data_IF_270871951362
#
_entry.id   IF_270871951362
#
_cell.length_a   1.000
_cell.length_b   1.000
_cell.length_c   1.000
_cell.angle_alpha   90.00
_cell.angle_beta   90.00
_cell.angle_gamma   90.00
#
_symmetry.space_group_name_H-M   'P 1'
#
loop_
_entity.id
_entity.type
_entity.pdbx_description
1 polymer ?
#
# COMPACT_ATOMS: atom_id res chain seq x y z
N UNK A 1 3.08 34.71 -14.13
CA UNK A 1 1.31 34.44 -13.38
C UNK A 1 2.26 34.77 -11.63
N UNK A 2 0.87 35.22 -11.32
CA UNK A 2 1.22 35.90 -9.80
C UNK A 2 1.76 34.37 -8.86
N UNK A 3 2.27 35.11 -8.00
CA UNK A 3 2.94 34.03 -6.66
C UNK A 3 1.50 32.94 -6.24
N UNK A 4 0.88 33.80 -5.87
CA UNK A 4 -0.29 33.34 -4.76
C UNK A 4 -0.95 33.01 -6.71
N UNK A 5 -1.39 32.49 -7.61
CA UNK A 5 -1.51 31.94 -8.40
C UNK A 5 -0.80 30.49 -8.43
N UNK A 6 0.57 30.45 -8.44
CA UNK A 6 1.00 29.25 -8.59
C UNK A 6 1.06 28.79 -7.24
N UNK A 7 0.57 29.62 -6.09
CA UNK A 7 0.68 29.04 -4.75
C UNK A 7 -0.66 27.88 -4.76
N UNK A 8 -1.28 28.82 -5.06
CA UNK A 8 -3.35 27.78 -5.42
C UNK A 8 -3.07 26.22 -6.20
N UNK A 9 -1.94 26.69 -7.19
CA UNK A 9 -2.24 25.36 -8.18
C UNK A 9 -1.46 24.84 -7.34
N UNK A 10 -0.39 24.64 -7.01
CA UNK A 10 0.58 23.51 -6.08
C UNK A 10 -0.32 22.71 -5.11
N UNK A 11 -0.92 23.65 -4.35
CA UNK A 11 -1.70 22.88 -3.13
C UNK A 11 -2.71 22.48 -3.72
N UNK A 12 -3.49 22.72 -4.92
CA UNK A 12 -4.32 21.71 -5.85
C UNK A 12 -3.77 20.34 -5.98
N UNK A 13 -2.97 20.79 -6.94
CA UNK A 13 -2.09 19.20 -7.27
C UNK A 13 -1.39 18.28 -5.96
N UNK A 14 -1.08 19.16 -4.88
CA UNK A 14 -0.58 18.15 -3.67
C UNK A 14 -2.01 17.51 -3.38
N UNK A 15 -3.07 18.47 -2.67
CA UNK A 15 -4.47 17.80 -2.39
C UNK A 15 -4.86 16.38 -3.71
N UNK A 16 -4.63 16.58 -4.72
CA UNK A 16 -4.85 15.46 -6.00
C UNK A 16 -3.65 14.20 -5.34
N UNK A 17 -2.59 14.51 -4.99
CA UNK A 17 -1.86 13.41 -4.21
C UNK A 17 -2.22 12.59 -3.27
N UNK A 18 -2.96 13.24 -2.18
CA UNK A 18 -3.05 13.26 -0.84
C UNK A 18 -4.78 12.08 -1.78
N UNK A 19 -5.04 12.98 -2.02
CA UNK A 19 -6.52 11.87 -3.05
C UNK A 19 -6.32 10.59 -3.19
N UNK A 20 -5.38 10.31 -3.95
CA UNK A 20 -4.79 9.24 -4.58
C UNK A 20 -4.30 7.93 -3.59
N UNK A 21 -3.71 8.37 -2.90
CA UNK A 21 -3.20 8.07 -1.52
C UNK A 21 -4.05 7.27 -1.07
N UNK A 22 -5.25 8.13 -0.66
CA UNK A 22 -6.66 7.62 0.29
C UNK A 22 -7.31 6.49 -0.81
N UNK A 23 -7.11 6.39 -2.28
CA UNK A 23 -7.93 5.75 -2.79
C UNK A 23 -6.46 4.50 -3.23
N UNK A 24 -5.48 4.68 -3.16
CA UNK A 24 -4.63 3.61 -2.94
C UNK A 24 -4.88 2.79 -1.94
N UNK A 25 -5.12 3.28 -0.92
CA UNK A 25 -5.44 2.81 0.57
C UNK A 25 -6.32 2.24 0.40
N UNK A 26 -7.63 2.62 0.06
CA UNK A 26 -8.72 2.31 -0.02
C UNK A 26 -8.88 0.83 -0.88
N UNK A 27 -8.35 0.64 -1.72
CA UNK A 27 -7.82 -0.58 -3.03
C UNK A 27 -6.87 -1.72 -2.32
N UNK A 28 -5.98 -1.33 -1.67
CA UNK A 28 -5.00 -2.04 -0.56
C UNK A 28 -5.62 -2.53 -0.11
N UNK A 29 -6.95 -2.16 1.47
CA UNK A 29 -7.83 -3.23 2.39
C UNK A 29 -8.59 -3.91 1.28
N UNK A 30 -9.16 -3.59 0.47
CA UNK A 30 -10.21 -4.18 -0.16
C UNK A 30 -9.36 -6.26 -0.61
N UNK A 31 -8.06 -5.31 -1.48
CA UNK A 31 -7.05 -7.04 -2.02
C UNK A 31 -6.70 -7.49 -0.80
N UNK A 32 -6.83 -7.20 0.60
CA UNK A 32 -5.86 -7.67 1.63
C UNK A 32 -7.25 -8.51 2.30
N UNK A 33 -8.76 -7.68 2.39
CA UNK A 33 -9.45 -8.57 2.50
C UNK A 33 -9.39 -9.77 1.83
N UNK A 34 -10.09 -9.81 0.55
CA UNK A 34 -9.64 -11.41 -0.78
C UNK A 34 -8.53 -12.08 -0.20
N UNK A 35 -7.24 -11.69 -0.27
CA UNK A 35 -6.32 -12.96 0.12
C UNK A 35 -6.71 -13.11 1.51
N UNK A 36 -6.57 -12.58 2.52
CA UNK A 36 -7.33 -13.20 4.03
C UNK A 36 -8.04 -14.32 3.41
N UNK A 37 -9.13 -13.80 2.99
CA UNK A 37 -10.76 -15.06 3.28
C UNK A 37 -10.08 -16.23 2.29
N UNK A 38 -9.61 -15.69 0.97
CA UNK A 38 -9.35 -16.87 0.59
C UNK A 38 -8.18 -18.04 1.36
N UNK A 39 -7.11 -17.58 2.10
CA UNK A 39 -6.60 -17.98 3.01
C UNK A 39 -6.66 -18.65 3.54
N UNK A 40 -8.30 -18.20 4.32
CA UNK A 40 -9.11 -18.74 5.53
C UNK A 40 -9.75 -19.94 5.49
N UNK A 41 -10.58 -19.69 3.80
CA UNK A 41 -10.90 -21.29 3.19
C UNK A 41 -9.54 -22.01 2.93
N UNK A 42 -8.63 -21.95 2.03
CA UNK A 42 -7.91 -22.60 2.01
C UNK A 42 -7.19 -23.33 3.43
N UNK A 43 -7.16 -23.15 4.41
CA UNK A 43 -6.99 -23.69 6.08
C UNK A 43 -8.05 -24.31 6.68
N UNK A 44 -9.21 -23.83 5.72
CA UNK A 44 -10.19 -25.12 6.65
C UNK A 44 -10.50 -25.90 5.43
N UNK A 45 -10.20 -26.01 4.22
CA UNK A 45 -10.03 -26.76 3.64
C UNK A 45 -9.03 -27.86 3.19
N UNK A 46 -8.34 -27.69 4.31
CA UNK A 46 -6.88 -29.07 4.65
C UNK A 46 -6.95 -29.27 5.29
N UNK A 47 -8.07 -30.55 5.67
CA UNK A 47 -8.00 -31.37 6.34
C UNK A 47 -7.54 -32.81 6.05
N UNK A 48 -6.99 -33.70 6.73
CA UNK A 48 -6.56 -34.81 6.39
C UNK A 48 -5.81 -34.90 5.58
N UNK A 49 -4.59 -34.05 5.92
CA UNK A 49 -3.07 -33.41 5.16
C UNK A 49 -2.27 -35.13 4.74
N UNK A 50 -2.56 -36.04 6.09
CA UNK A 50 -1.91 -37.79 6.11
C UNK A 50 -2.22 -38.57 4.84
N UNK A 51 -3.52 -38.05 4.19
CA UNK A 51 -4.48 -38.54 2.94
C UNK A 51 -3.50 -37.84 1.70
N UNK A 52 -3.24 -37.18 2.06
CA UNK A 52 -2.42 -36.24 0.77
C UNK A 52 -1.74 -36.76 -0.31
N UNK A 53 -2.10 -36.90 -1.62
CA UNK A 53 -0.75 -36.97 -2.81
C UNK A 53 -0.04 -35.67 -2.93
N UNK A 54 0.93 -36.14 -3.10
CA UNK A 54 1.91 -35.05 -3.77
C UNK A 54 1.66 -33.83 -4.65
N UNK A 55 0.53 -34.47 -5.50
CA UNK A 55 0.04 -33.46 -6.29
C UNK A 55 -1.18 -32.28 -5.09
N UNK A 56 -1.66 -32.90 -4.57
CA UNK A 56 -2.51 -31.87 -3.05
C UNK A 56 -1.52 -31.06 -2.26
N UNK A 57 -0.16 -31.90 -2.25
CA UNK A 57 0.68 -31.15 -1.54
C UNK A 57 1.35 -29.62 -2.35
N UNK A 58 1.42 -29.88 -3.66
CA UNK A 58 1.99 -28.74 -4.23
C UNK A 58 1.05 -28.17 -4.83
N UNK A 59 -0.71 -28.33 -5.33
CA UNK A 59 -1.50 -27.04 -5.22
C UNK A 59 -1.63 -26.70 -3.71
N UNK A 60 -1.71 -26.81 -2.72
CA UNK A 60 -2.23 -26.21 -1.91
C UNK A 60 -0.95 -25.41 -1.05
N UNK A 61 0.30 -25.93 -1.55
CA UNK A 61 1.92 -25.35 -1.36
C UNK A 61 1.59 -23.86 -2.12
N UNK A 62 1.64 -24.06 -3.61
CA UNK A 62 1.95 -23.19 -4.72
C UNK A 62 0.65 -22.05 -4.28
N UNK A 63 -0.72 -22.38 -3.68
CA UNK A 63 -1.73 -21.58 -3.66
C UNK A 63 -0.98 -20.85 -1.86
N UNK A 64 -0.77 -21.00 -1.49
CA UNK A 64 -0.63 -20.64 -0.06
C UNK A 64 0.92 -19.84 -0.10
N UNK A 65 1.52 -20.09 -0.63
CA UNK A 65 2.67 -19.30 -1.12
C UNK A 65 2.46 -17.95 -1.91
N UNK A 66 1.90 -18.44 -3.04
CA UNK A 66 1.09 -17.03 -3.54
C UNK A 66 0.50 -16.15 -2.91
N UNK A 67 -0.63 -16.37 -2.52
CA UNK A 67 -1.79 -15.72 -1.47
C UNK A 67 -0.91 -14.85 -0.20
N UNK A 68 0.18 -15.56 0.28
CA UNK A 68 1.32 -15.28 1.22
C UNK A 68 2.13 -14.18 0.59
N UNK A 69 2.38 -14.19 -0.83
CA UNK A 69 3.21 -12.97 -1.50
C UNK A 69 2.65 -12.08 -1.74
N UNK A 70 1.07 -12.22 -2.13
CA UNK A 70 0.18 -10.94 -1.93
C UNK A 70 -0.07 -10.44 -0.52
N UNK A 71 -0.30 -11.29 0.26
CA UNK A 71 -0.28 -10.12 1.49
C UNK A 71 0.98 -9.69 2.03
N UNK A 72 2.43 -10.12 1.80
CA UNK A 72 3.81 -9.59 1.73
C UNK A 72 3.58 -8.41 0.92
N UNK A 73 3.25 -8.06 -0.48
CA UNK A 73 3.13 -7.09 -1.46
C UNK A 73 2.10 -5.90 -0.29
N UNK A 74 0.90 -6.69 -0.05
CA UNK A 74 0.27 -5.40 0.49
C UNK A 74 0.80 -4.97 1.69
N UNK A 75 1.51 -5.24 2.80
CA UNK A 75 2.46 -5.21 3.86
C UNK A 75 3.74 -3.91 3.35
N UNK A 76 3.80 -3.98 2.15
CA UNK A 76 4.97 -3.17 1.10
C UNK A 76 4.45 -2.26 1.02
N UNK A 77 3.21 -1.85 0.36
CA UNK A 77 2.14 -0.78 0.19
C UNK A 77 2.05 0.16 1.11
N UNK A 78 1.79 -0.30 2.61
CA UNK A 78 1.65 0.26 3.93
C UNK A 78 2.72 1.11 4.28
N UNK A 79 4.01 0.58 3.77
CA UNK A 79 5.07 0.99 4.45
C UNK A 79 6.18 0.60 3.44
N UNK A 80 6.02 1.78 2.33
CA UNK A 80 7.03 2.03 2.05
C UNK A 80 8.89 3.05 2.40
N UNK A 81 9.17 2.08 2.11
CA UNK A 81 10.68 1.91 2.60
C UNK A 81 10.94 3.87 1.52
N UNK A 82 10.89 4.81 2.26
CA UNK A 82 11.76 6.35 1.54
C UNK A 82 12.83 6.65 2.32
N UNK A 83 14.08 6.92 1.51
CA UNK A 83 15.01 7.13 2.66
C UNK A 83 14.69 8.71 2.07
N UNK A 84 14.08 9.60 3.15
CA UNK A 84 14.50 11.14 2.96
C UNK A 84 14.34 12.25 4.63
N UNK A 85 15.42 12.80 4.74
CA UNK A 85 15.08 13.72 5.83
C UNK A 85 14.06 14.61 5.49
N UNK A 86 12.43 14.69 6.26
CA UNK A 86 11.63 15.42 5.54
C UNK A 86 11.50 16.73 6.31
N UNK A 87 12.43 18.23 5.99
CA UNK A 87 12.12 19.02 6.98
C UNK A 87 11.00 20.03 6.63
N UNK A 88 10.25 19.76 5.43
CA UNK A 88 8.76 20.23 5.35
C UNK A 88 7.90 20.81 6.28
N UNK A 89 7.62 22.52 6.61
CA UNK A 89 6.87 22.72 7.72
C UNK A 89 5.62 22.34 7.29
N UNK A 90 5.05 21.91 5.75
CA UNK A 90 3.43 20.62 5.42
C UNK A 90 3.55 19.65 5.54
N UNK A 91 4.60 18.80 6.48
CA UNK A 91 4.37 17.18 7.09
C UNK A 91 4.37 17.15 7.89
N UNK A 92 3.28 17.04 8.40
CA UNK A 92 2.90 16.41 9.89
C UNK A 92 4.15 15.69 10.95
N UNK A 93 4.68 15.05 10.07
CA UNK A 93 6.15 14.49 11.31
C UNK A 93 6.78 15.27 11.79
N UNK A 94 7.25 16.22 10.58
CA UNK A 94 8.00 17.72 10.79
C UNK A 94 7.58 18.05 11.70
N UNK A 95 6.20 18.88 11.68
CA UNK A 95 5.30 19.37 12.77
C UNK A 95 5.50 19.05 14.26
N UNK A 96 5.07 17.64 14.35
CA UNK A 96 4.75 16.77 15.67
C UNK A 96 6.50 16.68 16.02
N UNK A 97 7.36 16.68 15.38
CA UNK A 97 8.98 16.56 16.16
C UNK A 97 9.04 18.20 16.52
N UNK A 98 8.66 19.21 16.11
CA UNK A 98 9.13 20.49 16.50
C UNK A 98 8.28 20.72 17.98
N UNK A 99 9.07 21.78 18.47
CA UNK A 99 8.37 22.52 19.61
C UNK A 99 7.47 23.77 18.83
N UNK A 100 5.91 24.26 19.71
CA UNK A 100 5.19 24.97 19.06
C UNK A 100 5.57 26.33 18.43
N UNK A 101 6.36 27.15 19.74
CA UNK A 101 7.40 27.88 19.51
C UNK A 101 8.29 27.76 18.32
N UNK A 102 9.28 26.79 17.97
CA UNK A 102 9.73 27.05 16.78
C UNK A 102 9.28 26.94 15.79
N UNK A 103 7.82 25.89 15.48
CA UNK A 103 6.88 25.67 14.37
C UNK A 103 7.02 27.30 14.17
N UNK A 104 5.71 27.75 14.92
CA UNK A 104 5.17 29.31 14.82
C UNK A 104 6.27 30.16 14.00
N UNK A 105 7.66 30.42 15.03
CA UNK A 105 8.22 30.94 14.50
C UNK A 105 8.48 30.99 13.27
N UNK A 106 8.84 29.41 12.98
CA UNK A 106 9.81 28.90 11.02
C UNK A 106 7.87 29.69 10.32
N UNK A 107 7.32 29.18 10.23
CA UNK A 107 6.09 29.82 9.72
C UNK A 107 5.24 31.03 9.65
N UNK A 108 5.67 31.74 10.32
CA UNK A 108 5.48 33.02 10.24
C UNK A 108 6.81 33.77 9.60
N UNK A 109 7.59 33.09 9.09
CA UNK A 109 8.92 33.81 9.18
C UNK A 109 9.25 33.50 7.42
N UNK A 110 8.51 32.31 7.11
CA UNK A 110 8.72 31.60 5.36
C UNK A 110 8.03 33.18 4.64
N UNK A 111 8.56 32.96 3.52
CA UNK A 111 7.72 34.12 2.39
C UNK A 111 7.37 33.04 1.41
N UNK A 112 6.15 33.89 1.23
CA UNK A 112 5.47 32.76 0.13
C UNK A 112 6.15 32.22 -0.99
N UNK A 113 7.31 32.44 -1.53
CA UNK A 113 8.26 31.41 -2.26
C UNK A 113 9.07 30.73 -1.38
N UNK A 114 9.12 30.42 -0.22
CA UNK A 114 9.50 29.57 0.63
C UNK A 114 8.44 28.49 0.75
N UNK A 115 7.76 29.08 0.61
CA UNK A 115 5.79 28.37 1.21
C UNK A 115 5.55 27.67 -0.01
N UNK A 116 6.09 28.36 -1.30
CA UNK A 116 5.51 27.80 -2.85
C UNK A 116 6.94 26.26 -2.92
N UNK A 117 8.15 27.05 -2.78
CA UNK A 117 9.26 25.41 -2.72
C UNK A 117 8.95 24.43 -2.00
N UNK A 118 8.23 24.79 -0.86
CA UNK A 118 7.88 23.43 -0.01
C UNK A 118 6.96 22.82 -0.04
N UNK A 119 5.94 23.13 -0.88
CA UNK A 119 4.68 22.63 -1.31
C UNK A 119 5.30 22.16 -2.90
N UNK A 120 6.19 22.21 -3.82
CA UNK A 120 6.50 21.92 -4.58
C UNK A 120 7.47 19.84 -4.25
N UNK A 121 8.03 20.49 -2.86
CA UNK A 121 9.03 19.15 -2.35
C UNK A 121 8.06 18.12 -2.04
N UNK A 122 6.70 18.86 -1.68
CA UNK A 122 5.49 17.68 -0.57
C UNK A 122 4.95 17.20 -2.51
N UNK A 123 4.87 18.00 -3.29
CA UNK A 123 3.95 16.87 -4.42
C UNK A 123 5.18 16.59 -4.90
N UNK A 124 6.93 16.28 -4.89
CA UNK A 124 8.01 15.50 -5.47
C UNK A 124 7.74 14.45 -4.65
N UNK A 125 7.53 14.55 -3.43
CA UNK A 125 7.66 13.49 -2.42
C UNK A 125 6.51 12.64 -2.03
N UNK A 126 5.68 12.95 -2.61
CA UNK A 126 3.89 11.88 -2.18
C UNK A 126 4.19 11.47 -3.44
N UNK A 127 4.29 11.77 -4.92
CA UNK A 127 4.43 11.08 -5.90
C UNK A 127 5.47 10.12 -6.19
N UNK A 128 6.72 10.48 -5.40
CA UNK A 128 7.37 9.00 -5.17
C UNK A 128 6.86 8.06 -4.61
N UNK A 129 6.13 8.19 -3.06
CA UNK A 129 5.39 7.78 -2.37
C UNK A 129 4.26 6.95 -2.92
N UNK A 130 3.61 7.37 -3.86
CA UNK A 130 2.46 6.94 -4.44
C UNK A 130 2.72 5.82 -5.35
N UNK A 131 4.39 6.29 -6.57
CA UNK A 131 4.24 5.09 -7.69
C UNK A 131 5.10 3.82 -6.78
N UNK A 132 5.75 3.90 -5.78
CA UNK A 132 6.13 2.97 -5.10
C UNK A 132 4.92 1.86 -4.29
N UNK A 133 3.92 2.99 -4.03
CA UNK A 133 2.69 2.23 -3.60
C UNK A 133 1.62 1.09 -4.72
N UNK A 134 1.70 2.10 -5.60
CA UNK A 134 0.85 1.58 -6.64
C UNK A 134 2.20 0.06 -7.23
N UNK A 135 3.12 -0.12 -7.32
CA UNK A 135 4.27 -1.03 -7.92
C UNK A 135 3.78 -1.81 -6.90
N UNK A 136 3.85 -1.83 -5.99
CA UNK A 136 3.56 -2.91 -4.93
C UNK A 136 2.01 -3.56 -4.96
N UNK A 137 1.32 -2.27 -5.12
CA UNK A 137 0.07 -2.78 -5.25
C UNK A 137 -0.47 -3.57 -6.76
N UNK A 138 0.44 -3.44 -7.61
CA UNK A 138 0.32 -4.05 -8.75
C UNK A 138 0.67 -5.56 -8.74
N UNK A 139 1.60 -5.70 -7.79
CA UNK A 139 2.37 -6.91 -7.43
C UNK A 139 1.12 -7.88 -6.42
N UNK A 140 0.67 -7.06 -6.15
CA UNK A 140 -0.16 -7.75 -4.92
C UNK A 140 -0.97 -8.46 -5.65
N UNK A 141 -2.11 -7.78 -6.55
CA UNK A 141 -2.82 -7.95 -7.72
C UNK A 141 -2.61 -9.23 -8.53
N UNK A 142 -1.15 -9.03 -8.94
CA UNK A 142 -0.57 -10.22 -10.00
C UNK A 142 -0.52 -11.36 -8.84
N UNK A 143 -0.19 -11.67 -8.08
CA UNK A 143 0.22 -12.67 -6.71
C UNK A 143 -1.14 -13.03 -6.59
N UNK A 144 -2.64 -12.74 -6.64
CA UNK A 144 -3.81 -12.68 -6.25
C UNK A 144 -4.30 -13.38 -7.81
N UNK A 145 -4.10 -12.77 -9.06
CA UNK A 145 -4.31 -13.39 -10.46
C UNK A 145 -3.84 -14.79 -9.92
N UNK A 146 -2.72 -14.97 -9.98
CA UNK A 146 -2.10 -16.61 -10.56
C UNK A 146 -2.58 -16.99 -9.06
N UNK A 147 -3.02 -16.89 -7.59
CA UNK A 147 -3.83 -17.89 -6.79
C UNK A 147 -5.04 -18.07 -6.82
N UNK A 148 -5.72 -17.66 -8.25
CA UNK A 148 -7.18 -17.99 -8.39
C UNK A 148 -7.43 -19.75 -8.92
N UNK A 149 -6.44 -20.05 -9.95
CA UNK A 149 -6.61 -20.92 -10.80
C UNK A 149 -6.09 -22.61 -9.39
N UNK A 150 -4.57 -22.01 -9.06
CA UNK A 150 -4.62 -23.34 -7.97
C UNK A 150 -5.51 -23.23 -6.84
N UNK A 151 -6.09 -22.10 -6.47
CA UNK A 151 -6.96 -22.08 -5.03
C UNK A 151 -8.37 -22.53 -5.64
N UNK A 152 -8.82 -22.51 -6.81
CA UNK A 152 -9.79 -23.25 -7.26
C UNK A 152 -9.98 -25.09 -6.93
N UNK A 153 -8.56 -25.28 -7.33
CA UNK A 153 -7.95 -26.47 -7.33
C UNK A 153 -7.91 -27.36 -6.20
N UNK A 154 -7.64 -26.09 -5.34
CA UNK A 154 -7.14 -27.04 -3.75
C UNK A 154 -8.24 -27.20 -3.05
N UNK A 155 -9.75 -26.26 -3.80
CA UNK A 155 -11.24 -26.64 -2.90
C UNK A 155 -11.70 -27.89 -3.33
N UNK A 156 -11.27 -27.75 -4.85
CA UNK A 156 -12.51 -29.57 -5.82
C UNK A 156 -11.39 -30.25 -5.04
N UNK A 157 -10.16 -30.18 -4.64
CA UNK A 157 -9.14 -31.73 -4.16
C UNK A 157 -9.86 -31.74 -2.84
N UNK A 158 -10.05 -30.70 -2.18
CA UNK A 158 -10.68 -31.12 -0.83
C UNK A 158 -11.83 -31.46 -0.52
N UNK A 159 -12.66 -30.99 -1.90
CA UNK A 159 -13.88 -31.80 -1.30
C UNK A 159 -13.97 -33.25 -1.65
N UNK A 160 -13.07 -33.91 -3.15
CA UNK A 160 -12.60 -35.21 -2.80
C UNK A 160 -11.90 -36.01 -1.59
N UNK A 161 -11.30 -35.52 -0.97
CA UNK A 161 -10.68 -35.64 0.16
C UNK A 161 -11.61 -35.86 1.41
N UNK A 162 -12.62 -34.85 1.34
CA UNK A 162 -13.34 -34.73 2.96
C UNK A 162 -14.86 -35.47 2.70
N UNK A 163 -14.66 -36.58 2.25
CA UNK A 163 -15.63 -37.90 2.37
C UNK A 163 -14.96 -38.61 3.37
#
# INVERSE_FOLDING_TARGET
MSIEKQINQAETNLQRKLDWVGRHDSRTTFVAGILIAMLGVLASSSSKVEEWTIFAYVVFGVTGVTLAAGLYFIYKCQFPQTESSNNSLNYFGTIAEMKFDDFKKKTLGSSDKDYLEDILYQIHRNSVILKLKFQYLKLALVMLSISILPWLASIYLSNEYLK
#
